data_IF_633347904464
#
_entry.id   IF_633347904464
#
_cell.length_a   1.000
_cell.length_b   1.000
_cell.length_c   1.000
_cell.angle_alpha   90.00
_cell.angle_beta   90.00
_cell.angle_gamma   90.00
#
_symmetry.space_group_name_H-M   'P 1'
#
loop_
_entity.id
_entity.type
_entity.pdbx_description
1 polymer ?
#
# COMPACT_ATOMS: atom_id res chain seq x y z
N UNK A 1 -12.58 -5.07 1.79
CA UNK A 1 -11.94 -7.05 1.03
C UNK A 1 -10.93 -7.22 1.77
N UNK A 2 -10.18 -8.09 2.33
CA UNK A 2 -8.90 -8.37 2.53
C UNK A 2 -7.77 -8.74 2.06
N UNK A 3 -6.68 -8.29 1.79
CA UNK A 3 -5.69 -8.82 0.64
C UNK A 3 -5.80 -10.62 0.36
N UNK A 4 -6.35 -10.84 -0.94
CA UNK A 4 -6.60 -12.12 -1.00
C UNK A 4 -5.02 -13.30 -1.07
N UNK A 5 -5.81 -14.06 -0.27
CA UNK A 5 -4.80 -15.32 -0.53
C UNK A 5 -3.16 -15.60 -1.51
N UNK A 6 -3.51 -15.40 -2.23
CA UNK A 6 -2.64 -15.52 -3.32
C UNK A 6 -2.16 -14.39 -3.72
N UNK A 7 -2.63 -13.21 -3.41
CA UNK A 7 -1.52 -11.93 -2.99
C UNK A 7 -1.04 -12.18 -2.16
N UNK A 8 -0.84 -12.85 -0.95
CA UNK A 8 0.14 -13.06 0.16
C UNK A 8 1.11 -13.92 -0.13
N UNK A 9 0.49 -15.03 -0.59
CA UNK A 9 2.09 -15.79 -1.00
C UNK A 9 3.04 -15.04 -1.93
N UNK A 10 2.69 -14.34 -2.29
CA UNK A 10 3.67 -13.69 -3.67
C UNK A 10 4.25 -12.56 -3.19
N UNK A 11 4.05 -11.67 -1.97
CA UNK A 11 4.71 -10.76 -1.87
C UNK A 11 5.71 -11.24 -0.71
N UNK A 12 6.98 -10.41 -0.70
CA UNK A 12 8.40 -11.06 0.24
C UNK A 12 7.95 -10.26 1.72
N UNK A 13 8.41 -10.70 2.67
CA UNK A 13 8.42 -10.40 4.02
C UNK A 13 9.30 -8.70 4.10
N UNK A 14 10.31 -8.61 3.58
CA UNK A 14 10.65 -7.36 3.86
C UNK A 14 9.90 -6.01 3.02
N UNK A 15 8.82 -6.10 3.54
CA UNK A 15 8.45 -4.77 2.99
C UNK A 15 8.46 -3.11 3.58
N UNK A 16 9.03 -2.43 2.73
CA UNK A 16 8.66 -1.18 3.02
C UNK A 16 7.33 -0.24 2.65
N UNK A 17 6.71 -0.84 2.03
CA UNK A 17 5.35 -0.46 1.72
C UNK A 17 4.52 -1.29 0.97
N UNK A 18 3.19 -2.11 1.44
CA UNK A 18 2.03 -1.97 0.92
C UNK A 18 0.93 -0.97 0.63
N UNK A 19 0.29 -1.04 -0.72
CA UNK A 19 -0.58 -0.29 -0.85
C UNK A 19 -2.04 -1.18 -1.65
N UNK A 20 -3.12 -0.94 -1.14
CA UNK A 20 -4.26 -1.91 -2.03
C UNK A 20 -5.29 -0.78 -2.16
N UNK A 21 -6.11 -1.02 -3.59
CA UNK A 21 -6.87 -0.27 -3.86
C UNK A 21 -7.84 -1.12 -4.43
N UNK A 22 -9.37 -1.23 -3.96
CA UNK A 22 -10.73 -1.57 -4.01
C UNK A 22 -11.00 -1.12 -5.44
N UNK A 23 -10.86 -1.16 -6.72
CA UNK A 23 -11.45 -0.84 -7.91
C UNK A 23 -13.08 -0.72 -8.18
N UNK A 24 -13.41 -1.92 -7.32
CA UNK A 24 -14.78 -2.08 -7.55
C UNK A 24 -15.89 -1.13 -6.64
N UNK A 25 -14.89 -0.62 -5.38
CA UNK A 25 -15.90 0.41 -4.72
C UNK A 25 -14.86 1.75 -5.32
N UNK A 26 -13.72 1.92 -6.01
CA UNK A 26 -13.58 3.33 -6.84
C UNK A 26 -14.74 3.44 -7.71
N UNK A 27 -14.91 2.54 -8.70
CA UNK A 27 -15.75 2.12 -9.48
C UNK A 27 -17.78 3.21 -9.69
N UNK A 28 -17.87 2.58 -8.67
CA UNK A 28 -18.92 3.17 -8.06
C UNK A 28 -19.46 4.66 -7.18
N UNK A 29 -18.20 4.97 -7.35
CA UNK A 29 -18.15 6.60 -6.26
C UNK A 29 -17.58 7.54 -7.94
N UNK A 30 -18.25 8.45 -8.06
CA UNK A 30 -18.17 9.79 -8.85
C UNK A 30 -16.52 10.46 -8.61
N UNK A 31 -16.26 10.99 -7.20
CA UNK A 31 -15.63 11.52 -6.37
C UNK A 31 -14.07 11.14 -6.50
N UNK A 32 -14.45 9.45 -6.41
CA UNK A 32 -12.76 8.41 -6.41
C UNK A 32 -12.69 8.49 -7.84
N UNK A 33 -13.40 8.86 -8.89
CA UNK A 33 -13.15 8.35 -10.09
C UNK A 33 -12.07 9.60 -10.87
N UNK A 34 -12.79 11.02 -9.96
CA UNK A 34 -12.38 11.96 -10.21
C UNK A 34 -10.82 12.16 -9.49
N UNK A 35 -10.52 11.89 -8.11
CA UNK A 35 -9.41 11.98 -7.62
C UNK A 35 -8.58 10.67 -8.33
N UNK A 36 -9.28 9.85 -8.58
CA UNK A 36 -8.33 8.67 -9.43
C UNK A 36 -7.62 9.18 -10.70
N UNK A 37 -7.93 10.35 -11.18
CA UNK A 37 -7.40 11.12 -12.48
C UNK A 37 -5.91 12.54 -12.19
N UNK A 38 -6.30 12.64 -10.75
CA UNK A 38 -5.60 13.55 -9.65
C UNK A 38 -4.09 13.23 -8.47
N UNK A 39 -4.58 12.15 -8.46
CA UNK A 39 -3.81 11.16 -7.57
C UNK A 39 -3.21 9.94 -7.20
N UNK A 40 -3.81 9.62 -8.42
CA UNK A 40 -3.00 8.17 -8.89
C UNK A 40 -1.46 8.24 -9.42
N UNK A 41 -1.06 7.60 -8.15
CA UNK A 41 0.85 7.54 -8.64
C UNK A 41 1.13 7.00 -9.70
N UNK A 42 2.54 7.57 -10.37
CA UNK A 42 2.38 7.31 -11.70
C UNK A 42 2.52 6.12 -12.18
N UNK A 43 3.54 5.19 -11.05
CA UNK A 43 3.22 3.38 -11.30
C UNK A 43 1.93 2.83 -11.62
N UNK A 44 0.41 3.58 -11.05
CA UNK A 44 -0.66 2.94 -11.17
C UNK A 44 -0.86 3.44 -12.73
N UNK A 45 -0.81 4.39 -13.04
CA UNK A 45 -0.90 4.91 -14.30
C UNK A 45 -0.12 3.70 -15.54
N UNK A 46 1.25 4.08 -15.34
CA UNK A 46 2.03 2.75 -16.36
C UNK A 46 1.19 1.62 -16.09
N UNK A 47 0.70 1.34 -15.19
CA UNK A 47 -0.14 -0.58 -14.81
C UNK A 47 -0.77 -0.54 -15.62
N UNK A 48 -2.23 0.48 -15.59
CA UNK A 48 -3.15 0.43 -16.43
C UNK A 48 -2.93 0.48 -18.12
N UNK A 49 -2.02 1.24 -18.26
CA UNK A 49 -1.51 1.16 -19.92
C UNK A 49 -1.04 -0.13 -20.29
N UNK A 50 -0.20 -0.58 -19.23
CA UNK A 50 0.49 -1.49 -19.91
C UNK A 50 -0.62 -2.93 -19.81
N UNK A 51 -1.65 -2.86 -18.47
CA UNK A 51 -2.75 -3.96 -18.92
C UNK A 51 -3.53 -3.48 -20.31
N UNK A 52 -3.83 -2.53 -20.52
CA UNK A 52 -4.80 -2.34 -21.82
C UNK A 52 -3.79 -3.06 -22.81
N UNK A 53 -2.09 -2.76 -23.39
CA UNK A 53 -1.63 -3.18 -23.97
C UNK A 53 -2.18 -4.48 -24.33
N UNK A 54 -1.66 -5.71 -22.92
CA UNK A 54 -2.29 -7.13 -23.05
C UNK A 54 -3.70 -7.44 -23.38
N UNK A 55 -4.41 -6.45 -23.81
CA UNK A 55 -5.86 -6.48 -23.58
C UNK A 55 -6.72 -6.95 -22.47
N UNK A 56 -6.37 -6.40 -21.36
CA UNK A 56 -7.13 -6.26 -20.02
C UNK A 56 -7.31 -5.15 -20.07
N UNK A 57 -9.21 -4.76 -19.88
CA UNK A 57 -9.22 -3.67 -19.26
C UNK A 57 -9.08 -3.29 -17.47
N UNK A 58 -8.56 -2.33 -16.96
CA UNK A 58 -8.49 -2.19 -15.41
C UNK A 58 -9.62 -1.75 -14.99
N UNK A 59 -10.61 -0.92 -15.88
CA UNK A 59 -11.88 -0.50 -15.43
C UNK A 59 -13.25 -1.51 -15.53
N UNK A 60 -12.97 -2.55 -15.82
CA UNK A 60 -13.62 -3.59 -16.38
C UNK A 60 -13.52 -4.90 -15.10
N UNK A 61 -12.04 -5.73 -15.91
CA UNK A 61 -11.56 -6.78 -15.90
C UNK A 61 -11.23 -6.77 -14.18
N UNK A 62 -10.21 -5.59 -13.84
CA UNK A 62 -9.47 -5.56 -12.33
C UNK A 62 -10.79 -5.01 -11.37
N UNK A 63 -10.81 -5.91 -10.09
CA UNK A 63 -11.42 -5.85 -9.26
C UNK A 63 -10.89 -5.10 -8.04
N UNK A 64 -9.68 -5.64 -7.77
CA UNK A 64 -8.68 -5.63 -6.67
C UNK A 64 -7.29 -5.14 -7.33
N UNK A 65 -6.50 -4.43 -6.71
CA UNK A 65 -4.95 -4.08 -7.24
C UNK A 65 -4.34 -3.35 -5.82
N UNK A 66 -3.22 -4.58 -5.75
CA UNK A 66 -2.22 -4.31 -4.60
C UNK A 66 -0.56 -3.51 -5.13
N UNK A 67 0.13 -3.16 -4.60
CA UNK A 67 1.45 -2.66 -4.86
C UNK A 67 2.05 -3.43 -3.33
N UNK A 68 3.45 -3.65 -3.90
CA UNK A 68 3.74 -3.93 -2.46
C UNK A 68 5.48 -3.57 -3.07
N UNK A 69 6.14 -2.60 -2.31
CA UNK A 69 7.32 -2.04 -2.74
C UNK A 69 8.13 -2.81 -1.31
N UNK A 70 9.19 -3.83 -1.89
CA UNK A 70 10.33 -4.61 -0.97
C UNK A 70 11.24 -4.36 -1.31
N UNK A 71 12.43 -4.89 -0.13
CA UNK A 71 13.81 -5.07 -0.20
C UNK A 71 14.24 -6.08 -1.14
N UNK A 72 14.70 -6.50 -2.46
CA UNK A 72 15.29 -7.29 -2.64
C UNK A 72 17.32 -7.35 -2.13
N UNK A 73 17.38 -7.37 -1.39
CA UNK A 73 18.70 -7.49 -0.62
C UNK A 73 19.60 -6.58 -1.47
N UNK A 74 20.79 -6.96 -1.89
CA UNK A 74 21.73 -6.09 -2.99
C UNK A 74 21.28 -4.93 -3.93
N UNK A 75 19.96 -6.14 -4.66
CA UNK A 75 19.47 -5.20 -5.61
C UNK A 75 18.41 -4.20 -5.88
N UNK A 76 18.53 -3.86 -4.16
CA UNK A 76 17.58 -2.32 -3.78
C UNK A 76 16.09 -2.87 -3.56
N UNK A 77 15.71 -1.77 -3.79
CA UNK A 77 14.21 -1.77 -3.75
C UNK A 77 13.11 -2.24 -4.94
N UNK A 78 12.27 -2.91 -4.98
CA UNK A 78 11.89 -3.54 -5.80
C UNK A 78 9.96 -3.33 -5.77
N UNK A 79 9.34 -3.22 -6.95
CA UNK A 79 7.61 -2.97 -6.80
C UNK A 79 7.50 -4.35 -7.24
N UNK A 80 6.39 -5.21 -7.12
CA UNK A 80 5.72 -5.85 -7.63
C UNK A 80 4.09 -5.50 -7.50
N UNK A 81 3.35 -5.88 -8.68
CA UNK A 81 2.05 -5.42 -8.49
C UNK A 81 0.91 -6.88 -8.67
N UNK A 82 -0.28 -6.85 -7.96
CA UNK A 82 -0.48 -8.07 -7.89
C UNK A 82 -2.00 -7.19 -8.07
N UNK A 83 -2.74 -7.67 -9.32
CA UNK A 83 -4.43 -7.28 -9.93
C UNK A 83 -4.78 -8.89 -9.89
N UNK A 84 -6.33 -8.23 -9.08
CA UNK A 84 -7.29 -9.73 -8.69
C UNK A 84 -8.59 -9.09 -9.60
N UNK A 85 -9.00 -9.86 -10.30
CA UNK A 85 -10.14 -9.57 -10.39
C UNK A 85 -10.52 -10.52 -11.66
N UNK A 86 -11.20 -10.29 -13.28
CA UNK A 86 -11.70 -11.23 -14.20
C UNK A 86 -10.87 -11.65 -15.30
N UNK A 87 -10.17 -12.53 -15.75
CA UNK A 87 -9.54 -12.39 -16.35
C UNK A 87 -9.25 -13.61 -17.67
N UNK A 88 -9.56 -13.25 -18.69
CA UNK A 88 -9.66 -14.34 -19.59
C UNK A 88 -8.42 -14.51 -19.91
N UNK A 89 -7.53 -15.62 -19.07
CA UNK A 89 -6.56 -16.03 -19.57
C UNK A 89 -6.13 -16.66 -21.11
N UNK A 90 -7.63 -17.71 -21.39
CA UNK A 90 -7.24 -18.04 -22.70
C UNK A 90 -7.35 -17.28 -23.86
N UNK A 91 -8.22 -15.82 -23.80
CA UNK A 91 -8.12 -14.25 -24.58
C UNK A 91 -6.54 -14.69 -24.70
N UNK A 92 -5.98 -14.10 -23.40
CA UNK A 92 -4.89 -13.42 -23.45
C UNK A 92 -3.85 -14.06 -24.37
N UNK A 93 -3.34 -15.54 -23.68
CA UNK A 93 -2.44 -16.57 -24.41
C UNK A 93 -2.75 -16.65 -25.89
N UNK A 94 -3.82 -16.71 -26.47
CA UNK A 94 -4.49 -16.27 -28.44
C UNK A 94 -3.68 -15.34 -28.51
N UNK A 95 -4.11 -13.79 -27.59
CA UNK A 95 -3.08 -12.92 -28.31
C UNK A 95 -2.03 -12.86 -28.19
N UNK A 96 -1.03 -13.51 -27.11
CA UNK A 96 0.50 -13.79 -27.15
C UNK A 96 0.89 -14.27 -28.21
N UNK A 97 0.18 -15.82 -28.74
CA UNK A 97 0.06 -16.80 -29.92
C UNK A 97 0.64 -16.00 -31.30
N UNK A 98 -0.43 -15.28 -31.40
CA UNK A 98 -1.08 -14.27 -32.54
C UNK A 98 -0.09 -13.36 -32.59
N UNK A 99 0.76 -12.56 -31.69
CA UNK A 99 1.40 -11.82 -31.72
C UNK A 99 3.21 -12.11 -31.69
N UNK A 100 3.48 -13.59 -31.39
CA UNK A 100 3.85 -14.24 -31.89
C UNK A 100 5.17 -14.08 -30.44
N UNK A 101 4.11 -13.21 -29.11
CA UNK A 101 5.16 -13.20 -28.03
C UNK A 101 5.53 -14.38 -26.91
N UNK A 102 6.72 -14.49 -26.87
CA UNK A 102 7.14 -16.26 -26.25
C UNK A 102 7.18 -15.61 -24.78
N UNK A 103 7.10 -16.74 -23.93
CA UNK A 103 6.91 -16.44 -22.55
C UNK A 103 8.42 -17.11 -21.99
N UNK A 104 9.05 -15.97 -21.18
CA UNK A 104 10.17 -16.77 -20.39
C UNK A 104 9.70 -17.34 -19.08
N UNK A 105 9.78 -18.33 -19.33
CA UNK A 105 9.78 -19.72 -17.98
C UNK A 105 10.58 -19.25 -17.03
N UNK A 106 10.34 -19.59 -15.74
CA UNK A 106 10.63 -19.05 -14.53
C UNK A 106 10.38 -20.27 -13.86
N UNK A 107 11.32 -21.02 -13.46
CA UNK A 107 10.90 -22.44 -13.01
C UNK A 107 8.92 -23.23 -13.37
N UNK A 108 8.43 -23.07 -12.63
CA UNK A 108 6.85 -23.51 -12.96
C UNK A 108 5.84 -22.85 -13.57
N UNK A 109 6.75 -21.30 -13.66
CA UNK A 109 5.68 -19.94 -14.31
C UNK A 109 6.17 -19.96 -15.55
N UNK A 110 5.44 -19.51 -16.17
CA UNK A 110 5.66 -18.54 -17.57
C UNK A 110 5.58 -16.85 -17.24
N UNK A 111 6.37 -16.34 -17.34
CA UNK A 111 6.45 -14.84 -17.42
C UNK A 111 6.53 -14.33 -18.61
N UNK A 112 5.31 -13.20 -19.15
CA UNK A 112 4.95 -12.91 -20.48
C UNK A 112 5.62 -10.89 -20.25
N UNK A 113 6.28 -10.90 -21.61
CA UNK A 113 6.47 -9.71 -21.46
C UNK A 113 5.77 -8.48 -21.54
N UNK A 114 5.76 -7.44 -21.13
CA UNK A 114 4.94 -6.26 -21.65
C UNK A 114 5.30 -5.26 -21.80
N UNK A 115 4.54 -4.03 -22.17
CA UNK A 115 5.61 -2.73 -22.42
C UNK A 115 6.39 -2.42 -20.99
N UNK A 116 7.26 -1.39 -21.21
CA UNK A 116 7.84 -0.49 -20.76
C UNK A 116 9.07 -1.93 -19.66
N UNK A 117 9.46 -2.76 -20.34
CA UNK A 117 9.83 -3.33 -19.50
C UNK A 117 9.91 -4.40 -18.51
N UNK A 118 8.24 -4.65 -18.48
CA UNK A 118 7.53 -4.96 -17.07
C UNK A 118 7.35 -6.12 -17.96
N UNK A 119 6.98 -7.45 -16.46
CA UNK A 119 6.44 -9.09 -16.42
C UNK A 119 5.40 -8.96 -16.24
N UNK A 120 4.76 -9.90 -16.30
CA UNK A 120 3.21 -10.20 -15.97
C UNK A 120 3.64 -12.08 -16.17
N UNK A 121 2.74 -12.71 -14.97
CA UNK A 121 2.59 -14.30 -14.94
C UNK A 121 0.78 -14.33 -14.14
N UNK A 122 0.19 -15.06 -14.72
CA UNK A 122 -0.96 -15.04 -13.94
C UNK A 122 -0.65 -16.44 -12.80
N UNK A 123 -0.88 -15.80 -11.40
CA UNK A 123 -0.86 -17.14 -10.38
C UNK A 123 -1.89 -18.29 -10.51
N UNK A 124 -3.33 -17.93 -11.02
CA UNK A 124 -4.07 -18.46 -11.02
C UNK A 124 -5.14 -17.83 -12.23
N UNK A 125 -6.67 -18.53 -11.84
CA UNK A 125 -7.41 -17.79 -13.25
C UNK A 125 -7.75 -16.10 -12.69
N UNK A 126 -7.59 -15.43 -11.55
CA UNK A 126 -8.22 -14.55 -11.00
C UNK A 126 -7.36 -13.61 -10.56
N UNK A 127 -6.05 -14.04 -10.62
CA UNK A 127 -4.96 -13.58 -10.08
C UNK A 127 -3.38 -13.25 -11.05
N UNK A 128 -3.41 -12.07 -11.30
CA UNK A 128 -1.90 -11.51 -12.09
C UNK A 128 -1.27 -10.81 -11.41
N UNK A 129 0.29 -11.45 -11.34
CA UNK A 129 1.23 -11.00 -10.83
C UNK A 129 2.29 -10.20 -11.83
N UNK A 130 2.14 -8.45 -11.43
CA UNK A 130 3.18 -7.69 -12.93
C UNK A 130 4.46 -7.12 -12.20
N UNK A 131 5.51 -6.67 -12.69
CA UNK A 131 6.76 -6.05 -11.88
C UNK A 131 7.50 -6.01 -12.95
N UNK A 132 8.99 -5.29 -12.73
CA UNK A 132 9.89 -6.04 -13.49
C UNK A 132 10.42 -6.93 -13.47
N UNK A 133 11.37 -7.32 -14.14
CA UNK A 133 11.83 -8.96 -14.34
C UNK A 133 12.15 -10.07 -12.38
N UNK A 134 12.92 -8.71 -12.41
CA UNK A 134 13.62 -9.14 -10.63
C UNK A 134 12.65 -9.20 -10.04
N UNK A 135 11.80 -8.28 -9.76
CA UNK A 135 10.22 -8.53 -8.69
C UNK A 135 9.68 -9.24 -8.89
N UNK A 136 9.57 -9.71 -10.67
CA UNK A 136 8.47 -10.59 -10.31
C UNK A 136 9.00 -12.40 -9.71
N UNK A 137 10.32 -12.22 -10.48
CA UNK A 137 11.37 -13.27 -9.82
C UNK A 137 10.84 -13.80 -8.37
N UNK A 138 11.35 -12.46 -7.50
CA UNK A 138 11.52 -12.41 -6.22
C UNK A 138 10.15 -12.70 -5.54
N UNK A 139 9.04 -12.47 -6.11
CA UNK A 139 7.50 -12.75 -5.58
C UNK A 139 7.20 -14.20 -6.04
N UNK A 140 7.38 -14.57 -6.94
CA UNK A 140 7.43 -16.45 -7.29
C UNK A 140 8.63 -16.97 -6.54
N UNK A 141 9.80 -16.43 -6.23
CA UNK A 141 10.86 -16.94 -5.10
C UNK A 141 10.19 -16.83 -3.29
N UNK A 142 9.39 -16.15 -3.24
CA UNK A 142 8.41 -15.87 -1.91
C UNK A 142 7.13 -16.94 -2.20
N UNK A 143 6.42 -17.14 -3.16
CA UNK A 143 5.37 -17.98 -3.29
C UNK A 143 5.58 -19.64 -3.64
N UNK A 144 6.59 -19.44 -4.13
CA UNK A 144 7.56 -21.45 -3.78
C UNK A 144 8.64 -21.32 -3.01
N UNK A 145 8.61 -20.97 -1.97
CA UNK A 145 8.99 -21.10 -0.65
C UNK A 145 10.20 -20.38 -0.07
N UNK A 146 11.22 -20.34 -1.12
CA UNK A 146 12.35 -19.95 -1.36
C UNK A 146 12.95 -18.86 -0.35
N UNK A 147 11.99 -17.57 -0.32
CA UNK A 147 11.72 -16.32 0.72
C UNK A 147 11.13 -16.35 1.32
N UNK A 148 11.01 -15.74 2.64
CA UNK A 148 9.61 -15.51 3.48
C UNK A 148 8.84 -14.57 2.86
N UNK A 149 7.47 -14.79 2.96
CA UNK A 149 6.69 -14.13 2.31
C UNK A 149 5.74 -13.14 3.60
N UNK A 150 5.02 -12.19 3.36
CA UNK A 150 4.72 -11.02 4.12
C UNK A 150 3.94 -11.56 5.62
N UNK A 151 3.47 -12.64 5.10
CA UNK A 151 2.93 -13.67 6.79
C UNK A 151 4.14 -13.20 7.49
N UNK A 152 5.52 -13.64 7.53
CA UNK A 152 5.93 -14.00 7.88
C UNK A 152 6.55 -12.55 9.29
N UNK A 153 5.83 -11.30 8.44
CA UNK A 153 5.89 -10.01 8.92
C UNK A 153 4.86 -9.68 9.91
N UNK A 154 5.26 -10.31 11.12
CA UNK A 154 4.30 -10.11 12.20
C UNK A 154 3.51 -8.22 12.03
N UNK A 155 4.80 -7.49 12.63
CA UNK A 155 4.08 -6.00 12.13
C UNK A 155 3.35 -5.95 11.38
N UNK A 156 3.85 -5.81 9.93
CA UNK A 156 3.09 -5.77 9.05
C UNK A 156 1.49 -6.54 9.04
N UNK A 157 1.60 -7.48 9.10
CA UNK A 157 0.71 -8.39 8.95
C UNK A 157 -0.67 -7.78 10.41
N UNK A 158 0.00 -7.32 11.37
CA UNK A 158 -0.97 -7.01 12.33
C UNK A 158 -1.54 -5.53 12.26
N UNK A 159 -0.88 -4.47 11.54
CA UNK A 159 -1.21 -3.28 10.39
C UNK A 159 -2.27 -3.71 9.34
N UNK A 160 -1.58 -4.57 8.73
CA UNK A 160 -2.81 -4.97 7.85
C UNK A 160 -4.30 -5.20 7.86
N UNK A 161 -4.15 -6.13 9.24
CA UNK A 161 -5.53 -6.62 9.56
C UNK A 161 -6.40 -5.33 10.20
N UNK A 162 -5.54 -3.94 10.81
CA UNK A 162 -6.89 -2.99 10.73
C UNK A 162 -7.35 -1.80 9.37
N UNK A 163 -6.63 -2.03 8.29
CA UNK A 163 -6.94 -0.90 7.35
C UNK A 163 -7.41 -1.99 6.16
N UNK A 164 -7.12 -3.25 6.46
CA UNK A 164 -7.75 -4.60 4.92
C UNK A 164 -9.03 -4.01 4.57
N UNK A 165 -10.41 -3.44 5.41
CA UNK A 165 -11.35 -3.29 5.15
C UNK A 165 -11.73 -2.02 4.20
N UNK A 166 -10.50 -1.14 4.33
CA UNK A 166 -10.70 0.33 3.24
C UNK A 166 -10.69 0.33 2.00
N UNK A 167 -11.70 0.84 1.51
CA UNK A 167 -11.08 1.31 0.09
C UNK A 167 -9.91 1.78 -0.70
N UNK A 168 -9.33 2.04 -0.35
CA UNK A 168 -7.56 2.44 -0.37
C UNK A 168 -7.25 2.46 1.04
N UNK A 169 -6.20 0.88 0.69
CA UNK A 169 -5.81 1.47 2.15
C UNK A 169 -4.25 0.80 1.51
N UNK A 170 -2.90 1.36 2.75
CA UNK A 170 -1.46 1.23 2.54
C UNK A 170 -1.15 0.95 3.89
N UNK A 171 0.16 0.35 4.57
CA UNK A 171 0.72 -0.14 5.17
C UNK A 171 2.33 0.51 5.15
N UNK A 172 2.68 0.74 5.90
CA UNK A 172 4.62 1.33 5.80
C UNK A 172 5.10 0.79 7.43
N UNK A 173 6.39 0.23 6.56
CA UNK A 173 7.40 -0.04 7.18
C UNK A 173 7.87 1.22 8.26
N UNK A 174 8.92 1.07 9.32
CA UNK A 174 9.43 2.32 9.90
C UNK A 174 10.07 3.35 8.82
N UNK A 175 11.18 2.65 8.01
CA UNK A 175 11.63 3.66 6.85
C UNK A 175 10.77 4.23 5.85
N UNK A 176 10.04 3.01 5.89
CA UNK A 176 8.60 4.01 4.52
C UNK A 176 7.76 5.00 5.15
N UNK A 177 7.68 4.81 6.31
CA UNK A 177 6.78 6.16 6.89
C UNK A 177 7.69 6.87 7.58
N UNK A 178 9.77 7.03 7.92
CA UNK A 178 10.17 8.12 7.97
C UNK A 178 9.94 8.99 6.72
N UNK A 179 10.36 8.40 5.46
CA UNK A 179 10.56 8.55 4.27
C UNK A 179 9.03 9.67 3.64
N UNK A 180 7.96 9.29 4.16
CA UNK A 180 6.64 9.41 3.61
C UNK A 180 6.62 10.97 4.77
N UNK A 181 7.08 11.21 6.27
CA UNK A 181 6.63 12.14 6.99
C UNK A 181 7.74 13.06 6.83
N UNK A 182 8.83 12.90 6.29
CA UNK A 182 10.07 13.82 5.67
C UNK A 182 9.74 14.61 4.57
N UNK A 183 8.33 13.66 3.85
CA UNK A 183 8.24 13.95 2.21
C UNK A 183 7.26 15.23 2.35
N UNK A 184 6.21 14.73 3.55
CA UNK A 184 4.73 15.07 4.31
C UNK A 184 5.21 16.77 4.75
N UNK A 185 6.43 16.72 5.66
CA UNK A 185 7.00 18.07 6.44
C UNK A 185 7.66 18.56 6.14
N UNK A 186 8.42 18.36 4.87
CA UNK A 186 9.08 19.48 3.59
C UNK A 186 10.40 19.48 4.70
N UNK A 187 11.09 21.10 4.77
CA UNK A 187 11.76 22.06 5.32
C UNK A 187 11.61 21.89 7.18
N UNK A 188 10.39 21.45 7.83
CA UNK A 188 9.74 21.75 9.13
C UNK A 188 10.56 19.78 9.60
N UNK A 189 10.98 18.84 8.95
CA UNK A 189 11.87 17.49 9.20
C UNK A 189 12.76 18.02 9.41
N UNK A 190 13.53 19.22 8.96
CA UNK A 190 14.60 19.63 9.73
C UNK A 190 14.66 20.27 11.35
N UNK A 191 13.57 20.39 11.69
CA UNK A 191 13.57 20.83 13.45
C UNK A 191 13.86 19.40 14.31
N UNK A 192 14.96 19.91 14.98
CA UNK A 192 15.78 19.23 16.29
C UNK A 192 14.85 18.20 17.01
N UNK A 193 13.75 18.67 16.97
CA UNK A 193 13.15 17.37 17.46
C UNK A 193 12.53 16.05 16.64
N UNK A 194 12.54 16.13 15.05
CA UNK A 194 12.16 15.25 14.46
C UNK A 194 13.28 14.29 14.23
N UNK A 195 14.76 14.28 14.40
CA UNK A 195 15.41 13.08 14.69
C UNK A 195 15.25 12.16 15.75
N UNK A 196 14.89 12.55 16.73
CA UNK A 196 14.06 11.94 18.11
C UNK A 196 12.99 11.34 18.17
N UNK A 197 12.26 11.97 17.05
CA UNK A 197 10.89 11.23 16.85
C UNK A 197 10.77 9.99 15.97
N UNK A 198 11.65 10.08 15.07
CA UNK A 198 11.68 9.55 13.77
C UNK A 198 12.52 8.62 14.23
N UNK A 199 13.71 7.92 15.10
CA UNK A 199 13.50 6.68 15.56
C UNK A 199 13.05 6.30 16.89
N UNK A 200 12.06 6.61 16.88
CA UNK A 200 10.71 6.04 17.73
C UNK A 200 9.48 5.72 16.97
N UNK A 201 9.64 6.07 15.74
CA UNK A 201 8.51 5.65 14.84
C UNK A 201 8.70 3.97 14.28
N UNK A 202 8.10 3.35 14.71
CA UNK A 202 7.58 1.44 14.45
C UNK A 202 7.07 1.31 12.78
N UNK A 203 6.09 2.20 11.96
CA UNK A 203 5.60 2.13 10.89
C UNK A 203 4.03 3.08 10.86
N UNK A 204 3.88 2.95 9.74
CA UNK A 204 2.71 3.87 9.10
C UNK A 204 1.52 3.02 8.48
N UNK A 205 0.24 3.39 8.68
CA UNK A 205 -1.14 2.77 7.91
C UNK A 205 -2.06 3.88 7.91
N UNK A 206 -2.15 3.84 6.70
CA UNK A 206 -3.48 5.14 6.35
C UNK A 206 -4.41 4.47 5.46
N UNK A 207 -5.76 4.45 5.39
CA UNK A 207 -7.10 4.01 5.08
C UNK A 207 -7.69 5.41 4.60
N UNK A 208 -8.08 5.37 3.06
CA UNK A 208 -9.18 6.21 2.32
C UNK A 208 -10.07 6.28 1.92
N UNK A 209 -11.25 6.46 2.47
CA UNK A 209 -12.51 6.12 1.73
C UNK A 209 -13.49 7.01 1.16
N UNK A 210 -14.29 6.76 0.17
CA UNK A 210 -15.33 8.09 -0.67
C UNK A 210 -16.50 8.44 -0.20
N UNK A 211 -17.15 7.64 0.75
CA UNK A 211 -18.24 7.48 1.63
C UNK A 211 -18.52 8.99 2.43
N UNK A 212 -19.07 9.78 1.33
CA UNK A 212 -19.55 11.30 1.73
C UNK A 212 -18.19 11.89 1.55
N UNK A 213 -17.93 12.20 0.73
CA UNK A 213 -16.62 12.92 0.62
C UNK A 213 -14.91 12.07 0.81
N UNK A 214 -14.15 12.64 0.75
CA UNK A 214 -12.56 12.23 0.63
C UNK A 214 -12.10 11.88 1.99
N UNK A 215 -12.48 10.73 2.74
CA UNK A 215 -12.12 10.40 4.21
C UNK A 215 -10.66 9.94 3.99
N UNK A 216 -9.50 10.82 4.77
CA UNK A 216 -8.09 10.03 4.68
C UNK A 216 -7.22 10.16 6.22
N UNK A 217 -7.90 8.68 7.00
CA UNK A 217 -7.41 8.55 8.09
C UNK A 217 -5.68 8.14 7.96
N UNK A 218 -4.90 8.75 8.77
CA UNK A 218 -3.45 7.93 9.00
C UNK A 218 -2.94 7.64 10.43
N UNK A 219 -3.12 6.89 10.50
CA UNK A 219 -2.52 6.13 11.49
C UNK A 219 -0.76 6.09 12.24
N UNK A 220 -0.09 6.60 12.65
CA UNK A 220 1.30 6.52 12.67
C UNK A 220 1.54 5.66 13.86
N UNK A 221 2.48 4.40 13.92
CA UNK A 221 2.76 3.52 14.86
C UNK A 221 4.37 3.86 16.03
N UNK A 222 3.90 4.31 17.44
CA UNK A 222 5.54 4.98 17.65
C UNK A 222 5.30 3.99 18.79
N UNK A 223 6.99 4.01 19.34
CA UNK A 223 7.23 2.78 20.74
C UNK A 223 6.42 3.66 22.15
N UNK A 224 6.00 4.70 22.08
CA UNK A 224 5.76 5.31 23.18
C UNK A 224 5.01 6.63 22.84
N UNK A 225 4.04 6.90 23.86
CA UNK A 225 2.93 7.77 24.38
C UNK A 225 3.72 9.70 23.89
N UNK A 226 4.75 9.60 24.25
CA UNK A 226 4.98 10.61 24.36
C UNK A 226 5.54 11.58 22.88
N UNK A 227 6.33 10.23 22.56
CA UNK A 227 6.87 10.17 20.81
C UNK A 227 5.44 10.37 20.05
N UNK A 228 4.30 10.19 20.52
CA UNK A 228 3.06 10.02 19.79
C UNK A 228 2.24 11.48 19.32
N UNK A 229 2.42 11.99 20.84
CA UNK A 229 1.93 13.41 21.57
C UNK A 229 2.58 14.24 20.38
N UNK A 230 4.23 14.40 20.35
CA UNK A 230 4.93 15.16 19.73
C UNK A 230 4.61 14.76 18.39
N UNK A 231 4.69 14.01 17.56
CA UNK A 231 4.32 13.87 16.11
C UNK A 231 3.17 14.47 15.97
N UNK A 232 2.12 14.09 16.69
CA UNK A 232 0.68 14.22 16.18
C UNK A 232 1.06 16.41 16.18
N UNK A 233 1.35 17.14 17.20
CA UNK A 233 1.75 18.02 17.36
C UNK A 233 2.27 18.86 16.00
N UNK A 234 3.45 17.90 15.49
CA UNK A 234 4.45 18.53 14.52
C UNK A 234 3.06 18.56 12.97
N UNK A 235 2.98 17.47 13.05
CA UNK A 235 2.12 16.92 12.01
C UNK A 235 0.98 17.71 11.91
N UNK A 236 -0.09 17.82 12.56
CA UNK A 236 -0.97 19.33 12.91
C UNK A 236 -0.23 21.27 12.61
N UNK A 237 0.88 20.93 13.04
CA UNK A 237 1.75 22.31 12.95
C UNK A 237 1.77 22.25 11.16
N UNK A 238 2.19 21.07 10.17
CA UNK A 238 2.66 21.30 8.84
C UNK A 238 2.22 21.16 8.25
N UNK A 239 0.74 20.02 8.70
CA UNK A 239 -0.62 20.21 7.52
C UNK A 239 -0.71 21.85 7.83
N UNK A 240 -1.18 22.42 8.69
CA UNK A 240 -1.32 24.19 9.05
C UNK A 240 -0.53 25.26 8.26
N UNK A 241 0.69 24.74 8.35
CA UNK A 241 1.75 25.22 7.01
C UNK A 241 1.67 25.38 5.63
N UNK A 242 1.12 23.89 5.29
CA UNK A 242 0.98 23.75 4.07
C UNK A 242 -0.51 24.37 3.71
N UNK A 243 -1.68 24.13 4.67
CA UNK A 243 -2.68 24.86 4.00
C UNK A 243 -2.59 26.19 3.94
N UNK A 244 -1.76 27.16 4.62
CA UNK A 244 -1.21 28.14 4.57
C UNK A 244 -0.80 28.34 3.09
N UNK A 245 -0.40 27.40 2.55
CA UNK A 245 0.14 28.16 0.93
C UNK A 245 -0.03 26.89 0.02
N UNK A 246 -1.34 25.86 0.26
CA UNK A 246 -1.83 25.60 -0.55
C UNK A 246 -2.58 26.44 -1.91
N UNK A 247 -3.02 25.77 -3.10
CA UNK A 247 -4.18 26.02 -4.14
C UNK A 247 -5.62 25.70 -3.20
N UNK A 248 -6.51 26.41 -3.77
CA UNK A 248 -8.05 26.15 -3.30
C UNK A 248 -8.77 24.68 -3.09
N UNK A 249 -7.78 24.21 -4.21
CA UNK A 249 -8.29 22.68 -4.24
C UNK A 249 -7.99 21.83 -3.51
N UNK A 250 -6.39 22.19 -3.08
CA UNK A 250 -5.72 21.39 -2.18
C UNK A 250 -6.01 21.82 -0.75
N UNK A 251 -6.54 22.60 -0.47
CA UNK A 251 -7.19 22.79 1.03
C UNK A 251 -8.40 22.38 1.27
N UNK A 252 -9.40 22.13 0.34
CA UNK A 252 -10.30 21.24 -0.01
C UNK A 252 -10.00 19.66 0.93
N UNK A 253 -9.17 19.31 -0.06
CA UNK A 253 -8.17 18.11 0.63
C UNK A 253 -7.78 17.69 1.67
N UNK A 254 -6.73 18.95 2.23
CA UNK A 254 -6.82 18.63 3.30
C UNK A 254 -7.59 18.98 4.67
N UNK A 255 -8.70 19.87 3.70
CA UNK A 255 -9.74 19.64 5.56
C UNK A 255 -10.20 18.38 6.01
N UNK A 256 -10.36 17.30 4.85
CA UNK A 256 -10.98 15.99 5.15
C UNK A 256 -9.70 14.79 5.77
N UNK A 257 -8.33 15.62 5.69
CA UNK A 257 -7.59 14.90 6.29
C UNK A 257 -7.62 14.45 8.09
N UNK A 258 -8.01 13.53 8.70
CA UNK A 258 -8.11 12.79 9.67
C UNK A 258 -6.65 12.14 10.53
N UNK A 259 -5.67 13.01 11.42
CA UNK A 259 -4.38 12.18 11.73
C UNK A 259 -4.32 11.71 13.17
N UNK A 260 -4.29 10.64 13.07
CA UNK A 260 -4.59 9.62 14.69
C UNK A 260 -3.17 8.99 14.90
N UNK A 261 -2.63 9.22 15.85
CA UNK A 261 -1.07 8.95 16.40
C UNK A 261 -1.60 7.54 17.63
N UNK A 262 -0.55 6.27 17.04
CA UNK A 262 -1.03 4.97 17.99
C UNK A 262 0.01 4.33 18.80
N UNK A 263 -0.01 4.37 20.22
CA UNK A 263 1.05 3.79 20.89
C UNK A 263 0.82 1.86 20.48
N UNK A 264 2.08 1.56 20.14
CA UNK A 264 2.13 0.23 19.85
C UNK A 264 2.46 -0.14 21.28
N UNK A 265 1.61 -0.99 22.08
CA UNK A 265 1.72 -1.85 22.81
C UNK A 265 1.96 -3.26 22.96
N UNK A 266 3.68 -3.43 22.98
CA UNK A 266 4.36 -4.74 22.44
C UNK A 266 4.11 -5.22 23.63
N UNK A 267 2.95 -6.68 22.88
CA UNK A 267 2.45 -7.46 24.35
C UNK A 267 3.55 -8.51 24.57
N UNK A 268 4.54 -8.68 25.15
CA UNK A 268 5.28 -9.60 25.66
C UNK A 268 4.40 -10.55 26.15
N UNK A 269 3.75 -11.68 25.75
CA UNK A 269 2.97 -12.44 25.91
C UNK A 269 4.13 -13.43 26.49
N UNK A 270 3.95 -13.55 28.26
CA UNK A 270 4.23 -14.29 29.01
C UNK A 270 2.85 -14.93 29.38
N UNK A 271 2.92 -16.22 29.30
CA UNK A 271 1.86 -17.42 29.46
C UNK A 271 1.41 -16.89 30.84
N UNK A 272 0.60 -15.73 30.96
CA UNK A 272 -0.57 -16.34 32.50
C UNK A 272 -1.69 -15.20 31.95
N UNK A 273 -2.76 -15.26 32.60
CA UNK A 273 -4.32 -14.81 32.39
C UNK A 273 -4.93 -14.33 31.47
N UNK A 274 -6.28 -15.37 31.49
CA UNK A 274 -7.26 -14.69 30.40
C UNK A 274 -7.76 -13.86 31.32
N UNK A 275 -8.38 -13.29 30.82
CA UNK A 275 -10.02 -12.47 31.19
C UNK A 275 -10.00 -10.64 31.25
N UNK A 276 -9.67 -9.97 30.15
CA UNK A 276 -10.94 -8.52 30.51
C UNK A 276 -10.42 -8.05 28.90
N UNK A 277 -11.46 -7.89 28.03
CA UNK A 277 -11.52 -7.42 26.66
C UNK A 277 -12.33 -5.74 27.43
N UNK A 278 -11.17 -4.87 27.71
CA UNK A 278 -11.35 -3.74 27.89
C UNK A 278 -10.92 -2.55 26.43
N UNK A 279 -11.94 -1.58 25.95
CA UNK A 279 -11.62 -1.84 24.74
C UNK A 279 -10.65 -0.72 24.95
N UNK A 280 -9.47 -0.26 24.33
CA UNK A 280 -8.25 0.81 23.98
C UNK A 280 -8.90 2.02 23.28
N UNK A 281 -8.77 3.40 24.21
CA UNK A 281 -8.91 4.33 24.12
C UNK A 281 -8.37 5.18 22.81
N UNK A 282 -9.06 5.32 21.85
CA UNK A 282 -8.97 6.17 20.85
C UNK A 282 -8.51 7.53 21.28
N UNK A 283 -7.01 8.34 21.03
CA UNK A 283 -7.34 9.72 21.02
C UNK A 283 -6.84 10.12 19.65
N UNK A 284 -8.34 9.93 18.91
CA UNK A 284 -8.17 10.93 17.88
C UNK A 284 -8.80 11.94 18.58
N UNK A 285 -8.32 13.49 18.07
CA UNK A 285 -8.68 14.57 18.09
C UNK A 285 -9.31 14.99 16.59
N UNK A 286 -10.85 15.05 16.06
CA UNK A 286 -11.74 15.73 15.18
C UNK A 286 -10.60 16.83 14.59
N UNK A 287 -10.42 17.16 13.61
CA UNK A 287 -9.99 18.65 13.40
C UNK A 287 -11.38 19.32 13.72
N UNK A 288 -11.80 20.22 14.63
CA UNK A 288 -12.84 20.79 14.32
C UNK A 288 -12.52 22.47 13.84
N UNK A 289 -13.33 22.60 12.33
CA UNK A 289 -13.27 23.61 11.91
C UNK A 289 -15.13 23.03 11.69
#
# INVERSE_FOLDING_TARGET
>A
MPLGSSARTVIPSDIQQIISVDYRALKNSDTAMALKQQVLPENLKEFEGVLKSVGINPDKDVEQLTFAAYRSGKQGMRVVGVAQGQFSTKTFLKKMRLNKVRPVKYRNSAMYPMSGGMQMTFLDEDTLLFGDSGAVKGALDARDGYTSTVDSNSQIVDMMGSVDSGTVWSVLDQQGTQNMLRSALGDAARLADYETVKKRILGSRYTMGFSNGVNFDLDVVTSDSVTATTLSSLVKAGMLYKKMTATAAEKMALDSVRCCTRICLRRYRSRAAADAVTPRRRRCFAGAS
#
